data_IF_379588415471
#
_entry.id   IF_379588415471
#
_cell.length_a   1.000
_cell.length_b   1.000
_cell.length_c   1.000
_cell.angle_alpha   90.00
_cell.angle_beta   90.00
_cell.angle_gamma   90.00
#
_symmetry.space_group_name_H-M   'P 1'
#
loop_
_entity.id
_entity.type
_entity.pdbx_description
1 polymer ?
#
# COMPACT_ATOMS: atom_id res chain seq x y z
N UNK A 1 -52.79 -33.37 27.11
CA UNK A 1 -51.67 -33.09 27.80
C UNK A 1 -50.31 -33.74 27.17
N UNK A 2 -49.62 -33.83 26.37
CA UNK A 2 -48.76 -34.47 25.92
C UNK A 2 -47.80 -33.67 25.88
N UNK A 3 -46.72 -33.16 26.50
CA UNK A 3 -45.34 -32.28 26.27
C UNK A 3 -44.72 -32.92 25.56
N UNK A 4 -43.91 -32.62 24.45
CA UNK A 4 -42.63 -33.11 23.99
C UNK A 4 -41.37 -32.47 24.41
N UNK A 5 -41.49 -33.08 25.69
CA UNK A 5 -39.78 -31.99 25.86
C UNK A 5 -38.21 -32.49 24.89
N UNK A 6 -38.34 -31.31 24.44
CA UNK A 6 -36.71 -31.09 23.75
C UNK A 6 -35.67 -31.78 24.74
N UNK A 7 -35.10 -32.42 25.06
CA UNK A 7 -33.49 -32.88 25.84
C UNK A 7 -32.56 -31.75 25.11
N UNK A 8 -32.66 -30.97 24.94
CA UNK A 8 -31.11 -30.09 25.09
C UNK A 8 -29.95 -30.43 25.59
N UNK A 9 -29.11 -31.63 24.98
CA UNK A 9 -27.64 -32.20 25.15
C UNK A 9 -27.18 -31.36 25.30
N UNK A 10 -26.59 -30.76 26.22
CA UNK A 10 -25.27 -29.92 26.76
C UNK A 10 -23.84 -30.66 26.21
N UNK A 11 -23.97 -30.61 24.78
CA UNK A 11 -22.35 -31.22 24.04
C UNK A 11 -21.18 -30.10 24.59
N UNK A 12 -20.38 -31.12 24.78
CA UNK A 12 -19.14 -29.97 25.12
C UNK A 12 -18.72 -29.17 24.28
N UNK A 13 -18.38 -28.16 24.16
CA UNK A 13 -17.71 -26.74 23.60
C UNK A 13 -16.99 -27.32 22.52
N UNK A 14 -16.41 -27.93 22.22
CA UNK A 14 -15.47 -29.05 20.96
C UNK A 14 -16.47 -29.91 20.58
N UNK A 15 -17.23 -30.80 20.83
CA UNK A 15 -18.07 -31.28 19.97
C UNK A 15 -18.96 -30.54 19.03
N UNK A 16 -19.57 -29.60 19.19
CA UNK A 16 -20.76 -28.50 18.69
C UNK A 16 -19.35 -28.01 17.77
N UNK A 17 -18.07 -27.28 17.91
CA UNK A 17 -17.19 -27.09 16.91
C UNK A 17 -16.77 -28.25 15.68
N UNK A 18 -16.77 -29.71 16.35
CA UNK A 18 -16.06 -30.55 15.78
C UNK A 18 -18.00 -30.89 14.49
N UNK A 19 -19.24 -30.96 15.14
CA UNK A 19 -20.44 -30.74 14.06
C UNK A 19 -20.43 -30.12 13.06
N UNK A 20 -19.94 -28.19 13.58
CA UNK A 20 -20.18 -27.09 12.47
C UNK A 20 -19.14 -27.39 11.77
N UNK A 21 -17.82 -27.94 11.92
CA UNK A 21 -16.89 -27.83 11.10
C UNK A 21 -17.13 -29.30 9.95
N UNK A 22 -17.48 -30.07 10.11
CA UNK A 22 -18.10 -31.46 9.21
C UNK A 22 -19.45 -31.02 8.65
N UNK A 23 -20.62 -29.94 9.25
CA UNK A 23 -21.43 -29.35 8.01
C UNK A 23 -20.72 -28.44 7.27
N UNK A 24 -19.66 -27.93 7.40
CA UNK A 24 -19.08 -27.13 6.71
C UNK A 24 -18.46 -27.71 5.94
N UNK A 25 -17.70 -28.65 5.88
CA UNK A 25 -17.35 -29.64 4.71
C UNK A 25 -17.47 -30.38 3.68
N UNK A 26 -18.81 -30.52 4.36
CA UNK A 26 -19.78 -31.46 3.24
C UNK A 26 -20.45 -30.41 2.41
N UNK A 27 -20.87 -29.24 2.72
CA UNK A 27 -21.20 -28.56 1.77
C UNK A 27 -20.33 -27.64 1.00
N UNK A 28 -18.91 -27.55 1.56
CA UNK A 28 -17.93 -27.61 0.44
C UNK A 28 -17.73 -28.50 -0.54
N UNK A 29 -17.61 -29.93 -0.17
CA UNK A 29 -17.75 -30.95 -1.63
C UNK A 29 -19.03 -31.19 -2.16
N UNK A 30 -19.91 -30.36 -1.81
CA UNK A 30 -21.30 -31.41 -2.26
C UNK A 30 -20.84 -29.76 -3.37
N UNK A 31 -20.80 -28.68 -3.06
CA UNK A 31 -20.23 -27.43 -4.12
C UNK A 31 -18.99 -28.17 -5.33
N UNK A 32 -18.04 -28.95 -4.50
CA UNK A 32 -17.00 -29.44 -5.90
C UNK A 32 -17.94 -29.90 -6.72
N UNK A 33 -18.72 -30.75 -5.91
CA UNK A 33 -19.33 -32.04 -7.16
C UNK A 33 -19.89 -31.51 -8.26
N UNK A 34 -20.89 -30.33 -7.90
CA UNK A 34 -21.31 -29.91 -8.56
C UNK A 34 -20.45 -29.34 -9.79
N UNK A 35 -19.45 -28.59 -9.71
CA UNK A 35 -18.76 -27.54 -11.06
C UNK A 35 -18.13 -28.90 -11.75
N UNK A 36 -18.42 -30.61 -11.51
CA UNK A 36 -17.45 -31.27 -12.85
C UNK A 36 -17.95 -31.85 -13.45
N UNK A 37 -19.70 -31.83 -13.57
CA UNK A 37 -20.58 -31.88 -13.97
C UNK A 37 -21.23 -31.09 -15.63
N UNK A 38 -20.33 -30.07 -15.93
CA UNK A 38 -20.57 -29.15 -17.04
C UNK A 38 -19.32 -29.57 -17.97
N UNK A 39 -18.54 -30.13 -18.40
CA UNK A 39 -17.66 -30.27 -19.25
C UNK A 39 -18.13 -31.63 -20.24
N UNK A 40 -19.45 -31.44 -21.50
CA UNK A 40 -19.43 -32.57 -22.21
C UNK A 40 -18.01 -32.62 -23.49
N UNK A 41 -17.39 -33.37 -23.72
CA UNK A 41 -16.13 -33.28 -24.57
C UNK A 41 -16.78 -32.96 -25.86
N UNK A 42 -16.44 -31.90 -26.73
CA UNK A 42 -16.53 -31.71 -28.15
C UNK A 42 -15.44 -32.34 -28.94
N UNK A 43 -15.56 -32.87 -29.86
CA UNK A 43 -14.67 -33.57 -31.09
C UNK A 43 -13.59 -32.74 -31.50
N UNK A 44 -12.42 -32.81 -31.96
CA UNK A 44 -11.83 -32.74 -33.16
C UNK A 44 -11.91 -32.54 -33.91
N UNK A 45 -11.76 -31.25 -34.72
CA UNK A 45 -11.44 -31.35 -36.51
C UNK A 45 -10.40 -30.48 -36.99
N UNK A 46 -9.60 -31.45 -36.85
CA UNK A 46 -8.41 -31.13 -37.81
C UNK A 46 -8.38 -30.74 -39.13
N UNK A 47 -7.84 -29.56 -39.71
CA UNK A 47 -7.95 -29.48 -41.15
C UNK A 47 -6.86 -28.78 -42.01
N UNK A 48 -5.70 -29.66 -42.06
CA UNK A 48 -4.80 -29.54 -42.75
C UNK A 48 -4.75 -28.82 -44.12
N UNK A 49 -4.48 -28.21 -44.47
CA UNK A 49 -4.19 -27.75 -46.40
C UNK A 49 -2.93 -26.93 -46.78
N UNK A 50 -2.15 -27.77 -46.42
CA UNK A 50 -0.91 -27.85 -47.34
C UNK A 50 -0.42 -26.84 -48.36
N UNK A 51 0.40 -26.16 -48.45
CA UNK A 51 1.16 -25.49 -49.51
C UNK A 51 0.94 -24.62 -50.81
N UNK A 52 1.35 -23.54 -51.01
CA UNK A 52 2.46 -23.14 -52.23
C UNK A 52 2.97 -22.24 -52.07
N UNK A 53 4.52 -22.27 -52.39
CA UNK A 53 4.68 -20.51 -52.28
C UNK A 53 4.85 -20.22 -54.01
N UNK A 54 5.33 -19.22 -54.38
CA UNK A 54 6.10 -18.47 -55.17
C UNK A 54 6.46 -17.46 -54.47
N UNK A 55 7.58 -17.34 -53.95
CA UNK A 55 8.71 -15.97 -54.55
C UNK A 55 9.54 -16.41 -56.05
N UNK A 56 9.70 -15.40 -57.01
CA UNK A 56 10.34 -14.12 -56.39
C UNK A 56 10.14 -12.94 -57.23
N UNK A 57 10.28 -11.66 -57.33
CA UNK A 57 11.00 -10.28 -57.72
C UNK A 57 11.43 -9.12 -56.76
N UNK A 58 12.69 -9.18 -56.75
CA UNK A 58 12.81 -7.93 -56.13
C UNK A 58 13.02 -6.78 -57.31
N UNK A 59 12.39 -5.90 -57.05
CA UNK A 59 12.99 -4.41 -57.93
C UNK A 59 12.93 -3.76 -56.59
N UNK A 60 14.47 -3.09 -56.79
CA UNK A 60 14.86 -2.14 -55.53
C UNK A 60 14.61 -1.21 -56.54
N UNK A 61 13.88 -0.38 -56.22
CA UNK A 61 13.44 1.38 -55.88
C UNK A 61 14.02 1.75 -54.66
N UNK A 62 14.39 2.80 -54.65
CA UNK A 62 14.64 3.35 -52.81
C UNK A 62 13.80 4.14 -52.74
N UNK A 63 12.80 4.32 -52.27
CA UNK A 63 11.78 5.76 -51.62
C UNK A 63 12.12 5.23 -50.34
N UNK A 64 12.84 6.80 -49.69
CA UNK A 64 12.99 7.51 -48.39
C UNK A 64 11.94 7.80 -47.88
N UNK A 65 11.07 6.83 -47.74
CA UNK A 65 9.72 6.63 -46.68
C UNK A 65 10.15 6.73 -45.27
N UNK A 66 9.75 8.21 -44.57
CA UNK A 66 10.36 8.05 -43.42
C UNK A 66 9.28 7.02 -42.06
N UNK A 67 10.31 7.01 -41.59
CA UNK A 67 9.94 6.18 -40.22
C UNK A 67 8.49 6.75 -39.42
N UNK A 68 7.60 5.76 -39.30
CA UNK A 68 6.69 6.38 -38.73
C UNK A 68 7.01 6.52 -37.07
N UNK A 69 7.45 7.86 -36.71
CA UNK A 69 8.01 8.55 -35.39
C UNK A 69 6.63 8.14 -34.70
N UNK A 70 6.90 7.16 -33.81
CA UNK A 70 6.32 6.28 -32.54
C UNK A 70 5.88 7.80 -32.21
N UNK A 71 4.67 8.71 -32.24
CA UNK A 71 3.95 9.06 -31.25
C UNK A 71 4.28 8.82 -29.96
N UNK A 72 5.24 8.52 -29.42
CA UNK A 72 5.27 8.82 -27.79
C UNK A 72 4.41 9.97 -27.13
N UNK A 73 3.15 9.08 -27.28
CA UNK A 73 1.76 9.91 -26.62
C UNK A 73 2.66 10.32 -25.08
N UNK A 74 3.68 11.55 -24.98
CA UNK A 74 3.68 12.13 -24.03
C UNK A 74 3.17 11.59 -22.96
N UNK A 75 3.16 11.33 -21.54
CA UNK A 75 2.49 10.80 -20.77
C UNK A 75 2.72 12.71 -19.93
N UNK A 76 1.75 13.22 -19.29
CA UNK A 76 1.70 14.64 -18.72
C UNK A 76 2.54 14.44 -17.82
N UNK A 77 3.88 15.30 -17.97
CA UNK A 77 5.04 14.99 -16.81
C UNK A 77 4.65 15.43 -15.94
N UNK A 78 4.88 14.37 -15.02
CA UNK A 78 4.44 14.40 -13.99
C UNK A 78 5.13 15.16 -12.68
N UNK A 79 4.55 16.40 -12.46
CA UNK A 79 4.83 17.87 -11.77
C UNK A 79 5.84 17.08 -10.51
N UNK A 80 7.18 17.33 -10.19
CA UNK A 80 7.71 17.30 -9.02
C UNK A 80 7.49 15.35 -8.65
N UNK A 81 7.74 14.56 -9.67
CA UNK A 81 7.89 13.04 -9.56
C UNK A 81 9.86 13.34 -8.86
N UNK A 82 9.53 12.68 -7.74
CA UNK A 82 11.07 12.35 -7.03
C UNK A 82 11.83 11.37 -8.28
N UNK A 83 13.45 11.86 -8.01
CA UNK A 83 14.47 11.34 -9.08
C UNK A 83 14.39 9.76 -9.00
N UNK A 84 14.90 9.42 -7.80
CA UNK A 84 14.60 7.76 -7.84
C UNK A 84 13.40 6.89 -8.18
N UNK A 85 12.46 7.46 -8.24
CA UNK A 85 11.06 7.01 -8.71
C UNK A 85 11.38 6.90 -10.40
N UNK A 86 12.64 7.09 -11.12
CA UNK A 86 12.83 6.79 -12.29
C UNK A 86 12.81 5.72 -12.92
N UNK A 87 13.79 4.71 -12.21
CA UNK A 87 13.92 3.32 -11.75
C UNK A 87 13.32 2.51 -11.41
N UNK A 88 13.45 1.20 -11.42
CA UNK A 88 13.06 0.35 -10.37
C UNK A 88 13.72 0.74 -8.96
N UNK A 89 12.44 0.36 -8.17
CA UNK A 89 12.84 0.91 -6.76
C UNK A 89 11.96 -0.16 -5.56
N UNK A 90 12.67 -0.23 -4.31
CA UNK A 90 11.90 -0.91 -3.22
C UNK A 90 11.38 -0.31 -2.32
N UNK A 91 9.80 -0.05 -1.74
CA UNK A 91 9.18 0.11 -1.04
C UNK A 91 9.12 -0.52 0.76
N UNK A 92 8.93 -0.51 1.08
CA UNK A 92 8.63 -0.66 2.62
C UNK A 92 7.03 -0.55 2.67
N UNK A 93 5.72 -1.45 3.01
CA UNK A 93 4.86 -0.81 3.68
C UNK A 93 4.83 -0.98 4.95
N UNK A 94 3.49 -0.42 5.49
CA UNK A 94 3.71 0.03 6.46
C UNK A 94 1.66 0.83 6.73
N UNK A 95 1.28 0.15 7.77
CA UNK A 95 -0.03 1.08 7.85
C UNK A 95 -0.31 1.69 9.32
N UNK A 96 -1.34 2.79 8.08
CA UNK A 96 -1.48 4.16 9.53
C UNK A 96 -2.93 4.18 9.66
N UNK A 97 -3.34 4.14 10.56
CA UNK A 97 -5.39 4.31 11.35
C UNK A 97 -5.95 3.64 10.00
N UNK A 98 -5.11 2.32 9.54
CA UNK A 98 -6.15 1.33 8.51
C UNK A 98 -5.56 1.57 7.26
N UNK A 99 -5.01 2.51 6.86
CA UNK A 99 -5.09 3.28 5.56
C UNK A 99 -3.29 2.27 5.38
N UNK A 100 -2.99 1.92 4.43
CA UNK A 100 -1.50 1.02 3.33
C UNK A 100 -0.74 2.05 3.08
N UNK A 101 0.30 2.19 3.38
CA UNK A 101 1.14 3.18 2.55
C UNK A 101 2.72 2.58 2.06
N UNK A 102 2.78 3.14 1.29
CA UNK A 102 4.39 2.39 1.01
C UNK A 102 5.28 3.74 0.77
N UNK A 103 6.62 3.79 1.49
CA UNK A 103 7.89 4.53 1.11
C UNK A 103 9.21 3.93 0.89
N UNK A 104 9.86 4.77 -0.44
CA UNK A 104 10.97 4.34 -0.40
C UNK A 104 11.64 3.90 0.39
N UNK A 105 12.63 2.06 -0.13
CA UNK A 105 13.57 2.17 0.94
C UNK A 105 15.03 2.77 0.94
N UNK A 106 14.91 3.79 -0.22
CA UNK A 106 16.45 4.39 -0.49
C UNK A 106 16.12 6.07 0.73
N UNK A 107 14.70 6.22 1.07
CA UNK A 107 14.45 7.36 1.48
C UNK A 107 14.11 7.11 3.36
N UNK A 108 14.08 5.63 3.59
CA UNK A 108 13.54 5.23 4.96
C UNK A 108 14.95 5.67 5.83
N UNK A 109 14.90 5.91 6.64
CA UNK A 109 15.97 5.54 7.90
C UNK A 109 16.04 4.66 8.78
N UNK A 110 15.90 5.16 9.72
CA UNK A 110 15.83 3.57 10.64
C UNK A 110 14.16 3.28 11.49
N UNK A 111 13.95 2.25 11.09
CA UNK A 111 12.52 1.27 12.39
C UNK A 111 12.65 0.91 13.63
N UNK A 112 12.15 1.50 14.32
CA UNK A 112 12.18 1.32 16.10
C UNK A 112 11.11 1.16 16.44
N UNK A 113 10.61 -0.09 17.45
CA UNK A 113 9.96 -0.45 18.02
C UNK A 113 9.07 0.34 19.25
N UNK A 114 8.20 0.95 19.26
CA UNK A 114 7.61 1.65 20.54
C UNK A 114 7.70 1.11 21.76
N UNK A 115 8.92 0.44 22.13
CA UNK A 115 8.65 -0.22 23.08
C UNK A 115 8.64 0.58 24.40
N UNK A 116 9.27 1.72 24.86
CA UNK A 116 9.62 2.98 25.78
C UNK A 116 8.86 3.93 25.26
N UNK A 117 8.18 4.67 26.47
CA UNK A 117 6.92 5.95 26.27
C UNK A 117 7.82 6.69 25.66
N UNK A 118 7.17 7.61 24.88
CA UNK A 118 7.41 9.03 24.73
C UNK A 118 7.90 10.30 25.42
N UNK A 119 8.78 10.73 25.68
CA UNK A 119 8.28 12.13 26.70
C UNK A 119 7.27 13.46 25.80
N UNK A 120 6.46 13.28 26.20
CA UNK A 120 5.39 14.26 26.17
C UNK A 120 6.32 16.22 26.53
N UNK A 121 6.32 16.72 25.92
CA UNK A 121 6.74 18.41 25.50
C UNK A 121 5.34 19.09 25.69
N UNK A 122 5.23 19.81 26.31
CA UNK A 122 4.20 21.32 26.85
C UNK A 122 4.49 22.22 25.93
N UNK A 123 3.48 22.60 25.20
CA UNK A 123 3.16 23.75 24.22
C UNK A 123 3.18 23.11 22.88
N UNK A 124 3.55 21.83 22.91
CA UNK A 124 3.63 21.51 21.15
C UNK A 124 2.35 21.07 20.26
N UNK A 125 2.44 21.10 19.31
CA UNK A 125 1.42 20.76 18.48
C UNK A 125 0.37 19.84 18.62
N UNK A 126 -0.43 19.50 18.45
CA UNK A 126 -1.41 18.33 18.25
C UNK A 126 -0.86 17.03 17.80
N UNK A 127 -0.30 17.49 16.80
CA UNK A 127 0.60 15.95 16.05
C UNK A 127 1.65 15.75 16.42
N UNK A 128 2.28 16.58 17.48
CA UNK A 128 3.50 16.06 18.46
C UNK A 128 3.20 15.13 19.56
N UNK A 129 3.59 14.24 19.65
CA UNK A 129 3.79 12.95 20.74
C UNK A 129 4.75 13.25 21.63
N UNK A 130 5.90 13.28 21.02
CA UNK A 130 7.15 13.19 22.30
C UNK A 130 8.14 12.85 21.34
N UNK A 131 9.34 13.22 22.07
CA UNK A 131 10.58 12.37 22.27
C UNK A 131 11.10 11.17 22.55
N UNK A 132 11.01 10.79 21.49
CA UNK A 132 11.75 8.96 21.65
C UNK A 132 13.15 8.76 21.97
N UNK A 133 13.98 8.32 23.04
CA UNK A 133 15.05 8.30 23.34
C UNK A 133 15.84 6.56 23.01
N UNK A 134 17.06 6.79 22.37
CA UNK A 134 17.16 5.57 21.63
C UNK A 134 18.69 5.81 21.09
N UNK A 135 19.83 4.71 21.96
CA UNK A 135 20.87 4.78 22.42
C UNK A 135 21.64 6.28 22.00
N UNK A 136 21.26 7.03 23.47
CA UNK A 136 21.41 8.41 23.75
C UNK A 136 21.33 9.64 23.07
N UNK A 137 20.28 8.92 21.85
CA UNK A 137 19.65 10.00 20.67
C UNK A 137 18.02 10.55 20.62
N UNK A 138 17.71 11.72 20.62
CA UNK A 138 16.61 12.27 21.21
C UNK A 138 16.00 12.29 19.67
N UNK A 139 14.82 11.26 19.23
CA UNK A 139 14.33 11.35 18.20
C UNK A 139 12.55 12.21 18.07
N UNK A 140 12.41 13.00 17.43
CA UNK A 140 11.14 13.89 17.47
C UNK A 140 9.71 12.92 16.70
N UNK A 141 9.03 12.27 17.54
CA UNK A 141 7.84 11.73 17.33
C UNK A 141 6.67 12.64 17.04
N UNK A 142 6.62 12.12 15.29
CA UNK A 142 4.81 12.61 15.00
C UNK A 142 3.89 11.60 15.01
N UNK A 143 2.58 12.05 15.41
CA UNK A 143 1.03 11.21 14.62
C UNK A 143 1.09 10.95 13.22
N UNK A 144 1.48 10.14 12.24
CA UNK A 144 1.71 9.81 11.16
C UNK A 144 0.25 10.06 10.66
N UNK A 145 -1.07 9.88 11.42
CA UNK A 145 -2.69 9.84 11.62
C UNK A 145 -3.02 11.04 11.15
N UNK A 146 -2.60 11.44 11.84
CA UNK A 146 -3.06 12.81 11.54
C UNK A 146 -2.85 13.98 10.38
N UNK A 147 -1.91 13.16 9.90
CA UNK A 147 -0.88 14.07 8.69
C UNK A 147 -1.64 13.06 7.29
N UNK A 148 -1.74 11.88 7.77
CA UNK A 148 -2.10 11.03 6.73
C UNK A 148 -3.70 11.17 6.49
N UNK A 149 -4.28 11.28 7.19
CA UNK A 149 -5.63 11.00 7.72
C UNK A 149 -6.08 11.81 8.09
N UNK A 150 -6.29 12.83 8.43
CA UNK A 150 -6.98 14.18 9.78
C UNK A 150 -8.75 13.89 10.12
N UNK A 151 -9.06 13.70 8.54
CA UNK A 151 -10.58 13.49 8.87
C UNK A 151 -11.11 12.19 9.44
N UNK A 152 -10.27 11.01 9.64
CA UNK A 152 -10.22 9.70 10.36
C UNK A 152 -9.49 9.71 11.62
N UNK A 153 -9.39 10.59 12.12
CA UNK A 153 -8.49 10.34 13.62
C UNK A 153 -9.80 10.22 14.66
N UNK A 154 -8.93 9.49 14.91
CA UNK A 154 -9.51 9.19 16.56
C UNK A 154 -8.39 9.10 17.76
N UNK A 155 -8.61 9.61 19.24
CA UNK A 155 -7.74 9.14 20.01
C UNK A 155 -7.01 7.90 19.97
N UNK A 156 -8.14 6.52 19.43
CA UNK A 156 -7.84 5.67 20.36
C UNK A 156 -6.48 4.99 19.34
N UNK A 157 -6.68 5.56 18.20
CA UNK A 157 -5.46 4.97 17.51
C UNK A 157 -4.27 5.31 17.85
N UNK A 158 -4.04 6.51 19.13
CA UNK A 158 -2.67 6.25 19.50
C UNK A 158 -2.46 5.51 20.49
N UNK A 159 -3.41 4.43 21.20
CA UNK A 159 -2.97 3.18 21.88
C UNK A 159 -2.32 2.02 20.92
N UNK A 160 -2.73 1.96 19.39
CA UNK A 160 -2.25 1.04 18.74
C UNK A 160 -0.86 1.30 18.05
N UNK A 161 -0.19 2.20 18.53
CA UNK A 161 1.20 2.66 17.75
C UNK A 161 1.81 1.51 18.39
N UNK A 162 2.65 1.34 16.91
CA UNK A 162 3.41 -0.04 17.78
C UNK A 162 5.48 0.10 17.65
N UNK A 163 5.38 1.20 16.32
CA UNK A 163 6.56 1.10 15.60
C UNK A 163 6.68 2.80 15.59
N UNK A 164 7.65 3.26 15.07
CA UNK A 164 8.33 4.61 15.00
C UNK A 164 9.67 4.27 13.40
N UNK A 165 9.12 5.09 12.86
CA UNK A 165 10.05 4.91 11.28
C UNK A 165 10.33 6.66 10.90
N UNK A 166 11.81 6.55 11.25
CA UNK A 166 12.31 7.42 10.88
C UNK A 166 13.08 7.67 9.48
N UNK A 167 12.46 9.21 8.82
CA UNK A 167 13.05 9.18 7.44
C UNK A 167 14.09 9.72 7.65
N UNK A 168 14.93 9.76 5.83
CA UNK A 168 16.41 10.03 5.85
C UNK A 168 16.40 11.59 5.92
N UNK A 169 17.58 11.98 6.41
CA UNK A 169 17.61 13.83 6.27
C UNK A 169 16.51 14.39 7.13
N UNK A 170 15.58 13.79 7.91
CA UNK A 170 14.73 14.33 8.80
C UNK A 170 15.00 13.88 10.17
N UNK A 171 14.85 15.11 11.46
CA UNK A 171 14.64 14.72 12.27
C UNK A 171 13.96 14.41 13.37
N UNK A 172 12.86 14.01 12.35
CA UNK A 172 11.42 13.80 12.72
C UNK A 172 11.28 11.89 11.95
N UNK A 173 10.26 11.67 13.34
CA UNK A 173 9.81 10.31 12.96
C UNK A 173 8.32 10.02 13.31
N UNK A 174 7.88 9.23 12.19
CA UNK A 174 6.08 9.00 12.01
C UNK A 174 5.90 7.60 13.14
N UNK A 175 5.46 8.05 14.26
CA UNK A 175 4.70 6.80 15.00
C UNK A 175 3.75 5.76 13.57
N UNK A 176 3.58 4.61 13.48
CA UNK A 176 2.87 3.70 13.07
C UNK A 176 2.23 2.70 13.85
N UNK A 177 1.09 2.00 13.01
CA UNK A 177 0.52 1.16 13.79
C UNK A 177 0.93 -0.36 13.35
N UNK A 178 1.93 -0.38 12.48
CA UNK A 178 2.14 -1.75 11.99
C UNK A 178 3.23 -1.53 10.74
N UNK A 179 4.53 -2.13 10.82
CA UNK A 179 5.07 -2.69 9.71
C UNK A 179 4.91 -4.08 9.01
N UNK A 180 5.15 -4.15 7.80
CA UNK A 180 4.52 -5.37 6.55
C UNK A 180 5.87 -5.55 5.60
N UNK A 181 5.68 -5.73 4.97
CA UNK A 181 7.04 -6.56 4.14
C UNK A 181 7.24 -5.22 3.05
N UNK A 182 8.79 -5.04 2.05
CA UNK A 182 9.40 -4.37 1.31
C UNK A 182 8.95 -5.27 0.04
N UNK A 183 8.56 -4.44 -0.65
CA UNK A 183 8.32 -4.76 -2.24
C UNK A 183 8.99 -4.33 -3.04
N UNK A 184 9.11 -4.53 -3.93
CA UNK A 184 10.02 -4.30 -5.41
C UNK A 184 8.56 -3.50 -6.67
N UNK A 185 8.84 -2.33 -6.88
CA UNK A 185 7.80 -2.01 -7.73
C UNK A 185 8.52 -1.49 -8.82
N UNK A 186 7.87 -1.26 -10.16
CA UNK A 186 8.56 -0.72 -11.57
C UNK A 186 7.53 0.59 -11.46
N UNK A 187 8.15 1.74 -11.77
CA UNK A 187 7.48 3.09 -11.92
C UNK A 187 6.50 3.05 -12.60
N UNK A 188 5.97 2.19 -13.61
CA UNK A 188 4.84 1.93 -14.67
C UNK A 188 3.28 1.28 -13.23
N UNK A 189 4.20 0.60 -12.47
CA UNK A 189 3.11 0.00 -11.44
C UNK A 189 2.42 1.22 -10.36
N UNK A 190 2.76 2.36 -10.64
CA UNK A 190 2.76 3.58 -9.99
C UNK A 190 1.67 4.98 -10.39
N UNK A 191 0.19 4.54 -10.28
CA UNK A 191 -0.23 6.03 -10.86
C UNK A 191 0.13 7.39 -9.83
N UNK A 192 1.05 7.76 -10.47
CA UNK A 192 1.70 8.82 -10.52
C UNK A 192 0.52 9.92 -10.54
N UNK A 193 0.76 11.20 -9.65
CA UNK A 193 0.36 12.30 -9.28
C UNK A 193 0.89 13.18 -10.44
N UNK A 194 -0.27 13.96 -11.48
CA UNK A 194 -0.33 15.09 -12.41
C UNK A 194 -0.36 16.52 -11.44
N UNK A 195 -1.32 16.43 -10.51
CA UNK A 195 -1.58 17.61 -10.02
C UNK A 195 -1.44 17.43 -8.21
N UNK A 196 -0.55 18.35 -7.63
CA UNK A 196 -0.66 18.31 -6.24
C UNK A 196 -2.15 18.97 -5.65
N UNK A 197 -3.01 18.02 -5.19
CA UNK A 197 -3.93 18.71 -4.38
C UNK A 197 -3.84 18.74 -2.94
N UNK A 198 -5.49 18.42 -2.29
CA UNK A 198 -5.46 18.49 -0.96
C UNK A 198 -3.98 17.66 0.05
N UNK A 199 -3.49 16.47 -0.63
CA UNK A 199 -2.55 15.90 -0.08
C UNK A 199 -0.99 16.06 -0.51
N UNK A 200 -0.28 16.86 -0.18
CA UNK A 200 1.27 17.20 -1.16
C UNK A 200 2.22 16.43 -0.62
N UNK A 201 1.77 15.52 0.35
CA UNK A 201 3.02 14.46 0.75
C UNK A 201 2.67 13.45 -0.24
N UNK A 202 1.54 13.11 -0.57
CA UNK A 202 1.29 12.09 -1.65
C UNK A 202 1.58 11.83 -3.18
N UNK A 203 2.73 10.82 -3.40
CA UNK A 203 3.45 10.83 -4.67
C UNK A 203 2.29 10.11 -5.94
N UNK A 204 1.82 9.08 -5.21
CA UNK A 204 1.14 8.36 -6.15
C UNK A 204 0.40 7.35 -6.18
N UNK A 205 0.00 6.31 -6.54
CA UNK A 205 -1.13 5.16 -5.86
C UNK A 205 -0.60 4.12 -6.75
N UNK A 206 0.02 2.98 -5.84
CA UNK A 206 0.66 1.91 -6.20
C UNK A 206 -0.73 1.08 -6.48
N UNK A 207 -1.04 0.48 -7.82
CA UNK A 207 -1.63 -0.11 -8.57
C UNK A 207 -1.79 -1.53 -7.81
N UNK A 208 -1.22 -2.60 -7.64
CA UNK A 208 -0.82 -4.35 -7.07
C UNK A 208 -1.46 -3.73 -5.58
N UNK A 209 -0.62 -3.37 -5.03
CA UNK A 209 -0.74 -3.39 -3.33
C UNK A 209 -1.31 -2.07 -3.16
N UNK A 210 -2.85 -1.72 -4.13
CA UNK A 210 -3.52 -0.38 -3.61
C UNK A 210 -3.04 0.75 -2.04
N UNK A 211 -2.14 0.94 -2.51
CA UNK A 211 -1.22 1.89 -1.33
C UNK A 211 -1.23 3.12 -1.71
N UNK A 212 -1.11 3.73 -1.16
CA UNK A 212 -0.66 5.45 -1.12
C UNK A 212 1.02 5.34 -0.79
N UNK A 213 1.42 5.92 -2.11
CA UNK A 213 3.14 5.66 -1.78
C UNK A 213 3.19 7.31 -1.94
N UNK A 214 4.19 7.78 -0.38
CA UNK A 214 4.77 8.65 0.05
C UNK A 214 5.78 9.65 -0.85
N UNK A 215 5.72 10.73 -1.07
CA UNK A 215 6.75 11.53 -1.32
C UNK A 215 7.34 12.64 0.26
N UNK A 216 8.54 11.93 0.33
CA UNK A 216 9.02 12.23 1.96
C UNK A 216 9.90 12.99 2.04
N UNK A 217 10.34 14.08 0.77
CA UNK A 217 10.90 15.59 0.55
C UNK A 217 9.93 16.23 0.84
N UNK A 218 8.90 15.40 0.50
CA UNK A 218 7.39 16.79 0.64
C UNK A 218 7.06 16.62 1.88
N UNK A 219 7.13 15.48 2.72
CA UNK A 219 5.98 15.35 3.75
C UNK A 219 7.35 16.28 4.84
N UNK A 220 8.63 15.77 4.45
CA UNK A 220 9.31 16.85 5.17
C UNK A 220 9.51 17.99 5.10
N UNK A 221 9.27 18.33 4.10
CA UNK A 221 9.16 20.23 4.10
C UNK A 221 8.18 20.69 4.87
N UNK A 222 6.34 19.82 5.02
CA UNK A 222 5.71 20.16 5.33
C UNK A 222 5.41 20.47 6.89
N UNK A 223 5.90 19.60 7.12
CA UNK A 223 6.68 19.08 8.82
C UNK A 223 7.38 20.62 9.22
N UNK A 224 8.50 20.86 8.62
CA UNK A 224 9.29 22.15 8.56
C UNK A 224 8.24 23.07 8.59
N UNK A 225 7.24 23.61 8.16
CA UNK A 225 6.90 24.72 7.74
C UNK A 225 5.44 24.73 8.61
N UNK A 226 4.85 23.12 9.55
CA UNK A 226 4.47 23.18 10.32
C UNK A 226 4.55 24.07 11.67
N UNK A 227 5.82 23.20 11.44
CA UNK A 227 6.98 23.47 13.04
C UNK A 227 7.17 24.60 13.06
N UNK A 228 7.30 25.34 12.17
CA UNK A 228 7.79 26.77 12.09
C UNK A 228 6.45 27.60 12.53
N UNK A 229 5.68 27.87 11.88
CA UNK A 229 4.02 28.22 11.82
C UNK A 229 3.58 28.40 13.26
N UNK A 230 3.88 27.23 13.83
CA UNK A 230 3.59 26.64 15.24
C UNK A 230 4.19 27.43 16.18
N UNK A 231 5.25 27.83 15.72
CA UNK A 231 6.90 28.58 17.15
C UNK A 231 5.91 29.88 16.34
N UNK A 232 5.39 30.43 15.37
CA UNK A 232 5.31 31.66 15.38
C UNK A 232 4.09 32.15 15.73
N UNK A 233 3.24 31.27 16.10
CA UNK A 233 1.65 31.38 16.64
C UNK A 233 2.20 31.55 18.69
N UNK A 234 3.30 31.04 18.48
CA UNK A 234 3.97 30.89 20.11
C UNK A 234 4.60 32.51 20.57
N UNK A 235 4.89 32.92 19.72
CA UNK A 235 6.05 33.92 19.86
C UNK A 235 5.03 35.71 20.29
N UNK A 236 3.49 35.25 19.32
CA UNK A 236 2.63 36.43 19.68
C UNK A 236 2.03 36.20 20.75
#
# INVERSE_FOLDING_TARGET
>A
MSQQQLKVAVTKPQEAIQEYLDGLLQDATARALMLDEAVAPQEVVEVVKEVELPTPSLEITPQVKEEPVAVVESAPTAIGRPEWSRQRFECLLFKVAGLKLAVPLIELGTIYPLDEPLTPLFGQPDWFLGLYKHTGKSIRVMDAAKWVMPERYSPELNEGLKYIISLKGCDWALAVHDVAEAIQLDPDAVRWRTERGKRPWLAGTVIGEMCALLDVERLSSLICEAESNGNAMRAN
#
